data_IF_753910926016
#
_entry.id   IF_753910926016
#
_cell.length_a   1.000
_cell.length_b   1.000
_cell.length_c   1.000
_cell.angle_alpha   90.00
_cell.angle_beta   90.00
_cell.angle_gamma   90.00
#
_symmetry.space_group_name_H-M   'P 1'
#
loop_
_entity.id
_entity.type
_entity.pdbx_description
1 polymer ?
#
# COMPACT_ATOMS: atom_id res chain seq x y z
N UNK A 1 -1.96 23.84 -3.22
CA UNK A 1 -2.30 22.53 -1.72
C UNK A 1 -3.29 23.38 -1.26
N UNK A 2 -4.46 22.45 -1.28
CA UNK A 2 -5.93 22.63 -1.06
C UNK A 2 -5.70 22.61 0.71
N UNK A 3 -5.82 23.40 1.50
CA UNK A 3 -5.74 23.19 3.00
C UNK A 3 -6.85 22.23 3.77
N UNK A 4 -7.22 22.07 2.82
CA UNK A 4 -8.92 21.41 3.52
C UNK A 4 -8.41 19.42 3.66
N UNK A 5 -7.24 19.14 3.01
CA UNK A 5 -6.12 17.70 3.29
C UNK A 5 -5.78 17.36 4.75
N UNK A 6 -5.57 18.95 4.80
CA UNK A 6 -4.26 18.71 5.99
C UNK A 6 -5.05 18.09 7.34
N UNK A 7 -6.12 18.20 7.59
CA UNK A 7 -7.40 17.40 8.49
C UNK A 7 -8.08 16.51 8.09
N UNK A 8 -7.92 15.54 6.86
CA UNK A 8 -8.54 14.41 6.60
C UNK A 8 -7.28 13.43 6.83
N UNK A 9 -7.74 12.55 7.68
CA UNK A 9 -6.80 11.37 7.81
C UNK A 9 -7.79 9.98 7.83
N UNK A 10 -7.27 9.33 6.62
CA UNK A 10 -8.30 7.86 6.72
C UNK A 10 -8.00 7.07 7.84
N UNK A 11 -8.99 6.35 8.17
CA UNK A 11 -9.18 5.49 9.16
C UNK A 11 -9.36 4.06 8.54
N UNK A 12 -9.29 2.78 9.06
CA UNK A 12 -9.12 1.71 8.72
C UNK A 12 -10.70 1.52 7.80
N UNK A 13 -11.33 1.89 7.92
CA UNK A 13 -12.76 1.91 7.09
C UNK A 13 -12.71 2.44 6.02
N UNK A 14 -11.75 3.59 5.77
CA UNK A 14 -11.29 3.64 4.35
C UNK A 14 -10.81 3.03 3.28
N UNK A 15 -9.89 1.99 3.89
CA UNK A 15 -9.24 1.31 3.31
C UNK A 15 -10.01 0.13 2.73
N UNK A 16 -11.02 0.49 1.58
CA UNK A 16 -11.62 -0.11 0.86
C UNK A 16 -11.19 -0.60 -0.25
N UNK A 17 -10.25 -1.72 -0.93
CA UNK A 17 -9.33 -2.02 -2.00
C UNK A 17 -10.66 -1.83 -3.17
N UNK A 18 -10.61 -1.01 -4.10
CA UNK A 18 -11.14 -1.29 -5.73
C UNK A 18 -10.58 -1.57 -6.57
N UNK A 19 -8.96 -1.32 -6.59
CA UNK A 19 -8.54 -1.51 -7.67
C UNK A 19 -7.22 -1.98 -6.97
N UNK A 20 -6.42 -2.76 -7.64
CA UNK A 20 -4.97 -3.12 -7.28
C UNK A 20 -3.72 -3.65 -8.44
N UNK A 21 -2.70 -2.99 -8.26
CA UNK A 21 -1.93 -3.43 -9.00
C UNK A 21 -0.16 -3.72 -8.58
N UNK A 22 0.55 -4.92 -9.04
CA UNK A 22 1.66 -4.94 -8.99
C UNK A 22 2.67 -4.91 -10.11
N UNK A 23 3.74 -4.76 -9.68
CA UNK A 23 4.78 -4.40 -10.78
C UNK A 23 6.21 -5.21 -10.18
N UNK A 24 6.76 -5.65 -10.86
CA UNK A 24 8.43 -6.88 -10.90
C UNK A 24 9.12 -5.53 -11.49
N UNK A 25 10.19 -4.76 -11.27
CA UNK A 25 11.12 -4.47 -11.66
C UNK A 25 12.23 -4.89 -11.40
N UNK A 26 13.12 -5.20 -12.04
CA UNK A 26 14.39 -5.79 -12.48
C UNK A 26 15.90 -4.69 -12.13
N UNK A 27 16.21 -4.59 -11.69
CA UNK A 27 17.71 -3.53 -11.80
C UNK A 27 19.09 -4.99 -11.22
N UNK A 28 19.87 -4.24 -11.65
CA UNK A 28 21.46 -4.57 -11.68
C UNK A 28 21.20 -5.46 -10.11
N UNK A 29 21.07 -4.88 -9.36
CA UNK A 29 21.10 -5.34 -7.76
C UNK A 29 19.62 -6.50 -7.14
N UNK A 30 19.15 -6.75 -8.06
CA UNK A 30 18.14 -7.57 -8.03
C UNK A 30 16.83 -7.38 -8.34
N UNK A 31 15.89 -7.68 -7.88
CA UNK A 31 14.42 -8.04 -8.46
C UNK A 31 13.43 -6.98 -7.16
N UNK A 32 12.39 -6.63 -7.30
CA UNK A 32 12.22 -5.49 -6.39
C UNK A 32 10.15 -5.85 -6.92
N UNK A 33 9.42 -6.00 -5.81
CA UNK A 33 8.24 -5.74 -6.11
C UNK A 33 7.65 -5.06 -5.04
N UNK A 34 6.11 -3.88 -5.92
CA UNK A 34 6.01 -2.99 -5.19
C UNK A 34 4.48 -3.54 -5.96
N UNK A 35 4.10 -2.89 -5.04
CA UNK A 35 1.78 -3.25 -4.50
C UNK A 35 1.46 -2.10 -4.59
N UNK A 36 0.25 -1.45 -5.47
CA UNK A 36 -0.29 -0.47 -5.42
C UNK A 36 -1.71 -0.35 -5.12
N UNK A 37 -2.41 0.32 -4.15
CA UNK A 37 -3.93 -0.38 -4.39
C UNK A 37 -4.70 1.48 -4.56
N UNK A 38 -5.62 0.87 -5.82
CA UNK A 38 -6.67 2.80 -5.33
C UNK A 38 -7.62 1.86 -4.23
N UNK A 39 -8.14 2.39 -3.41
CA UNK A 39 -9.25 2.46 -2.43
C UNK A 39 -10.73 2.89 -3.41
N UNK A 40 -11.77 2.83 -2.83
CA UNK A 40 -12.78 3.20 -3.25
C UNK A 40 -13.05 4.66 -2.92
N UNK A 41 -13.49 5.59 -4.03
CA UNK A 41 -13.91 6.79 -3.74
C UNK A 41 -14.08 7.10 -1.62
N UNK A 42 -14.10 8.14 -1.70
CA UNK A 42 -14.12 8.80 0.14
C UNK A 42 -15.73 9.50 -0.85
N UNK A 43 -16.82 8.88 -1.29
CA UNK A 43 -18.04 9.21 -0.96
C UNK A 43 -18.63 9.95 0.05
N UNK A 44 -18.35 11.17 0.81
CA UNK A 44 -18.13 11.72 1.85
C UNK A 44 -19.83 12.50 1.89
N UNK A 45 -20.64 11.85 2.37
CA UNK A 45 -22.16 12.76 2.26
C UNK A 45 -22.49 14.36 2.82
N UNK A 46 -21.23 14.38 4.04
CA UNK A 46 -21.07 16.05 4.22
C UNK A 46 -19.59 16.36 4.55
N UNK A 47 -19.31 16.02 3.51
CA UNK A 47 -17.52 16.92 3.45
C UNK A 47 -17.25 16.82 1.51
N UNK A 48 -18.14 17.90 0.87
CA UNK A 48 -17.99 18.25 -0.60
C UNK A 48 -16.38 18.29 -1.59
N UNK A 49 -15.26 18.16 -0.50
CA UNK A 49 -14.33 18.68 -0.79
C UNK A 49 -13.66 17.22 -1.35
N UNK A 50 -13.94 16.34 -0.87
CA UNK A 50 -13.19 15.03 -0.89
C UNK A 50 -14.13 13.87 -2.03
N UNK A 51 -15.02 15.17 -2.76
CA UNK A 51 -15.94 13.85 -3.75
C UNK A 51 -15.11 13.58 -5.16
N UNK A 52 -14.85 13.10 -5.19
CA UNK A 52 -13.79 11.73 -6.45
C UNK A 52 -12.22 11.90 -6.14
N UNK A 53 -12.34 11.48 -4.79
CA UNK A 53 -10.68 11.25 -4.11
C UNK A 53 -10.93 9.82 -3.39
N UNK A 54 -10.06 9.26 -3.78
CA UNK A 54 -9.51 7.93 -3.31
C UNK A 54 -8.20 7.51 -2.26
N UNK A 55 -8.47 7.06 -1.25
CA UNK A 55 -7.43 6.34 -0.57
C UNK A 55 -6.18 5.59 -1.39
N UNK A 56 -5.32 6.06 -1.32
CA UNK A 56 -3.77 5.49 -2.15
C UNK A 56 -3.20 4.28 -0.95
N UNK A 57 -3.04 2.88 -1.18
CA UNK A 57 -2.36 2.22 -0.22
C UNK A 57 -0.90 1.81 -1.23
N UNK A 58 0.57 1.99 -0.79
CA UNK A 58 1.52 1.40 -1.30
C UNK A 58 2.53 0.57 -0.81
N UNK A 59 3.07 -0.17 -1.22
CA UNK A 59 4.55 -0.73 -0.54
C UNK A 59 5.39 -0.97 -1.76
N UNK A 60 6.37 -0.14 -1.90
CA UNK A 60 7.57 -0.17 -2.82
C UNK A 60 8.35 -0.83 -2.67
N UNK A 61 9.05 -1.58 -3.67
CA UNK A 61 10.69 -1.77 -3.65
C UNK A 61 10.93 -2.90 -2.60
N UNK A 62 10.23 -3.93 -2.37
CA UNK A 62 10.31 -5.58 -1.93
C UNK A 62 11.17 -5.91 -2.63
N UNK A 63 12.72 -5.87 -1.71
CA UNK A 63 13.48 -6.84 -2.58
C UNK A 63 12.67 -8.53 -3.03
N UNK A 64 13.27 -8.75 -3.99
CA UNK A 64 12.89 -10.32 -3.75
C UNK A 64 14.44 -11.63 -4.06
N UNK A 65 14.22 -12.49 -4.27
CA UNK A 65 15.32 -13.40 -4.15
C UNK A 65 15.80 -14.09 -5.42
N UNK A 66 15.19 -13.16 -6.21
CA UNK A 66 14.66 -13.19 -8.11
C UNK A 66 13.38 -13.00 -8.06
N UNK A 67 13.17 -12.69 -9.34
CA UNK A 67 11.93 -12.31 -10.53
C UNK A 67 11.16 -13.51 -10.68
N UNK A 68 10.97 -14.61 -9.78
CA UNK A 68 9.89 -15.79 -9.50
C UNK A 68 9.28 -15.47 -8.40
N UNK A 69 7.70 -14.90 -8.66
CA UNK A 69 6.65 -14.80 -7.74
C UNK A 69 6.48 -16.24 -7.11
N UNK A 70 6.30 -17.17 -7.93
CA UNK A 70 5.81 -18.16 -7.26
C UNK A 70 6.71 -18.75 -6.13
N UNK A 71 7.80 -18.56 -6.23
CA UNK A 71 8.80 -18.43 -5.33
C UNK A 71 8.79 -18.11 -3.75
N UNK A 72 7.85 -17.21 -3.79
CA UNK A 72 7.62 -16.03 -3.00
C UNK A 72 5.77 -16.48 -2.15
N UNK A 73 5.22 -17.22 -2.83
CA UNK A 73 3.86 -17.56 -2.40
C UNK A 73 3.92 -17.94 -1.22
N UNK A 74 3.04 -17.75 -0.49
CA UNK A 74 3.18 -18.47 1.16
C UNK A 74 3.80 -17.97 2.55
N UNK A 75 5.23 -16.70 1.71
CA UNK A 75 6.06 -15.62 2.20
C UNK A 75 5.47 -14.86 3.25
N UNK A 76 6.32 -14.70 3.86
CA UNK A 76 6.07 -13.03 4.69
C UNK A 76 7.01 -12.04 4.03
N UNK A 77 7.25 -11.01 3.69
CA UNK A 77 8.09 -9.66 3.68
C UNK A 77 7.85 -8.65 4.81
N UNK A 78 8.85 -8.57 4.95
CA UNK A 78 8.88 -7.29 5.97
C UNK A 78 9.72 -5.94 6.07
N UNK A 79 9.49 -5.00 5.88
CA UNK A 79 9.99 -3.56 6.20
C UNK A 79 10.62 -3.72 7.57
N UNK A 80 11.81 -3.27 8.11
CA UNK A 80 12.25 -2.81 9.40
C UNK A 80 12.07 -1.39 9.86
N UNK A 81 12.41 -0.07 8.61
CA UNK A 81 12.12 1.20 8.89
C UNK A 81 11.67 1.29 7.67
N UNK A 82 10.74 2.61 7.73
CA UNK A 82 10.52 3.21 6.19
C UNK A 82 11.75 3.52 5.43
N UNK A 83 11.77 3.28 4.19
CA UNK A 83 12.24 2.68 3.28
C UNK A 83 13.95 1.67 3.19
N UNK A 84 13.51 0.79 4.23
CA UNK A 84 14.47 -0.07 4.28
C UNK A 84 13.63 -1.56 4.58
N UNK A 85 13.76 -2.50 3.64
CA UNK A 85 13.97 -2.56 2.49
C UNK A 85 12.99 -1.49 1.51
N UNK A 86 11.93 -1.41 1.70
CA UNK A 86 10.25 -0.86 1.44
C UNK A 86 9.77 0.42 2.01
N UNK A 87 9.22 0.87 0.80
CA UNK A 87 8.44 2.23 1.69
C UNK A 87 6.85 2.06 1.25
N UNK A 88 6.29 2.27 2.96
CA UNK A 88 5.14 1.88 2.68
C UNK A 88 4.60 3.42 3.15
N UNK A 89 3.69 3.64 2.28
CA UNK A 89 2.76 4.79 2.12
C UNK A 89 1.41 4.88 2.26
N UNK A 90 0.37 5.65 3.00
CA UNK A 90 -0.75 6.03 2.22
C UNK A 90 -1.30 7.30 1.90
N UNK A 91 -2.07 7.85 0.38
CA UNK A 91 -1.69 8.93 0.52
C UNK A 91 -3.20 9.24 -0.36
N UNK A 92 -3.75 10.61 -0.56
CA UNK A 92 -4.51 11.19 -1.09
C UNK A 92 -4.54 12.89 -1.53
N UNK A 93 -5.13 13.14 -2.83
CA UNK A 93 -4.86 13.92 -3.63
C UNK A 93 -3.46 14.95 -3.27
N UNK A 94 -2.75 14.09 -3.02
CA UNK A 94 -0.82 14.58 -2.98
C UNK A 94 -0.27 14.65 -1.26
N UNK A 95 -1.20 14.74 -0.33
CA UNK A 95 -1.17 14.17 0.86
C UNK A 95 -0.68 13.13 1.21
N UNK A 96 0.12 12.77 1.82
CA UNK A 96 1.39 11.11 1.83
C UNK A 96 1.50 11.16 3.18
N UNK A 97 1.07 9.87 3.98
CA UNK A 97 1.20 9.61 5.33
C UNK A 97 2.21 8.74 5.14
N UNK A 98 3.35 8.50 6.14
CA UNK A 98 4.44 7.41 5.95
C UNK A 98 4.72 6.38 7.44
N UNK A 99 4.88 5.10 6.90
CA UNK A 99 5.01 3.94 8.23
C UNK A 99 6.48 3.70 8.29
N UNK A 100 6.80 3.33 9.39
CA UNK A 100 7.57 2.68 9.51
C UNK A 100 8.01 1.20 9.52
N UNK A 101 6.44 0.37 9.49
CA UNK A 101 6.74 -0.85 9.12
C UNK A 101 5.45 -1.31 7.94
N UNK A 102 5.67 -1.97 7.09
CA UNK A 102 5.31 -3.18 6.50
C UNK A 102 5.46 -4.14 6.31
N UNK A 103 4.17 -5.08 6.52
CA UNK A 103 4.36 -6.97 6.25
C UNK A 103 3.39 -6.88 4.79
N UNK A 104 4.81 -7.79 4.01
CA UNK A 104 3.12 -8.21 2.80
C UNK A 104 3.53 -9.75 3.22
N UNK A 105 2.61 -10.25 3.37
CA UNK A 105 2.16 -11.70 2.91
C UNK A 105 1.57 -12.08 1.48
N UNK A 106 2.17 -12.89 0.90
CA UNK A 106 2.03 -13.39 -0.54
C UNK A 106 1.08 -14.46 -0.27
N UNK A 107 -0.30 -14.70 -0.21
CA UNK A 107 -1.31 -15.75 -0.24
C UNK A 107 -1.30 -16.61 -1.31
N UNK A 108 -1.23 -15.91 -2.75
CA UNK A 108 -2.05 -16.27 -3.59
C UNK A 108 -1.22 -15.86 -5.25
N UNK A 109 -0.36 -16.93 -5.94
CA UNK A 109 -0.30 -16.53 -7.17
C UNK A 109 -0.85 -16.85 -8.72
N UNK A 110 -1.47 -16.67 -9.59
CA UNK A 110 -2.43 -17.37 -10.43
C UNK A 110 -2.65 -16.13 -11.65
N UNK A 111 -1.80 -16.49 -12.68
CA UNK A 111 -1.04 -16.05 -13.88
C UNK A 111 -0.65 -14.21 -13.44
N UNK A 112 -1.69 -13.44 -13.94
CA UNK A 112 -1.01 -12.25 -13.65
C UNK A 112 -2.10 -11.55 -12.54
N UNK A 113 -2.69 -12.60 -11.67
CA UNK A 113 -3.27 -12.30 -10.39
C UNK A 113 -2.00 -12.42 -9.27
N UNK A 114 -2.23 -11.14 -8.05
CA UNK A 114 -1.48 -11.88 -7.46
C UNK A 114 -2.36 -11.81 -6.19
N UNK A 115 -2.57 -12.69 -4.49
CA UNK A 115 -3.59 -12.24 -3.57
C UNK A 115 -2.52 -11.99 -2.55
N UNK A 116 -2.37 -10.82 -2.07
CA UNK A 116 -1.63 -10.06 -0.59
C UNK A 116 -2.76 -9.73 0.38
N UNK A 117 -1.77 -10.05 1.54
CA UNK A 117 -2.08 -9.15 2.70
C UNK A 117 -1.34 -8.21 3.27
N UNK A 118 -1.38 -7.30 3.31
CA UNK A 118 -0.57 -6.19 3.85
C UNK A 118 -1.00 -5.44 5.34
N UNK A 119 0.20 -5.02 6.12
CA UNK A 119 -0.10 -4.40 7.46
C UNK A 119 0.85 -3.45 7.88
N UNK A 120 0.55 -2.27 7.66
CA UNK A 120 1.24 -1.20 8.34
C UNK A 120 1.33 -0.68 9.53
N UNK A 121 2.43 -0.44 9.86
CA UNK A 121 2.52 0.16 11.52
C UNK A 121 3.56 1.11 11.48
N UNK A 122 3.53 1.86 12.85
CA UNK A 122 4.40 2.96 13.09
C UNK A 122 4.15 3.95 12.39
N UNK A 123 3.06 5.00 12.59
CA UNK A 123 2.36 6.02 11.84
C UNK A 123 3.95 7.11 12.16
N UNK A 124 4.79 7.57 11.65
CA UNK A 124 5.67 8.65 11.53
C UNK A 124 5.19 9.98 11.36
N UNK A 125 4.16 10.19 10.90
CA UNK A 125 3.72 11.64 10.39
C UNK A 125 2.45 11.68 11.27
N UNK A 126 2.08 11.01 12.05
CA UNK A 126 0.83 11.40 13.38
C UNK A 126 -0.24 11.76 12.81
N UNK A 127 -0.89 10.55 12.09
CA UNK A 127 -2.17 10.58 11.02
C UNK A 127 -3.27 10.33 13.38
N UNK A 128 -2.60 9.60 14.07
CA UNK A 128 -3.82 8.72 14.54
C UNK A 128 -3.86 7.41 14.13
N UNK A 129 -3.83 6.85 12.93
CA UNK A 129 -3.76 5.37 12.92
C UNK A 129 -2.47 4.82 12.72
N UNK A 130 -2.02 4.53 13.83
CA UNK A 130 -0.62 3.63 14.32
C UNK A 130 -0.86 1.99 13.76
N UNK A 131 -1.81 1.87 12.96
CA UNK A 131 -1.40 0.96 11.87
C UNK A 131 -2.85 0.48 11.10
N UNK A 132 -2.80 -0.25 10.06
CA UNK A 132 -4.02 -0.83 9.76
C UNK A 132 -3.48 -2.20 8.56
N UNK A 133 -4.44 -2.66 8.03
CA UNK A 133 -4.46 -3.86 6.83
C UNK A 133 -5.34 -3.08 5.91
N UNK A 134 -4.81 -3.98 4.67
CA UNK A 134 -5.17 -4.11 3.17
C UNK A 134 -4.66 -5.35 2.80
N UNK A 135 -6.32 -6.05 2.45
CA UNK A 135 -6.02 -7.39 2.00
C UNK A 135 -6.74 -7.62 0.67
N UNK A 136 -5.67 -7.77 -0.43
CA UNK A 136 -6.12 -7.56 -2.25
C UNK A 136 -5.52 -8.28 -3.25
N UNK A 137 -6.46 -8.74 -4.05
CA UNK A 137 -5.82 -9.50 -5.47
C UNK A 137 -5.45 -7.62 -6.41
N UNK A 138 -3.94 -8.18 -6.41
CA UNK A 138 -3.48 -6.86 -7.16
C UNK A 138 -3.37 -7.88 -8.89
N UNK A 139 -3.28 -7.20 -10.27
CA UNK A 139 -3.46 -7.71 -11.26
C UNK A 139 -2.34 -6.78 -11.61
N UNK A 140 -1.09 -7.56 -12.89
CA UNK A 140 0.22 -6.87 -13.42
C UNK A 140 -0.51 -6.18 -14.25
#
# INVERSE_FOLDING_TARGET
MNDDYESFVPTQADIRPESASWFLDEGDDGAYLTIEVECESLEDKDNEALLDDYVHVAVEWFPLPGNNVDAIVGKRLQSNIFGEPAEPTLSIDGAHWRYDHATVEILKHNGDDLTVRMEFSGDIDGTDLDSFTCEVTATR
#
